data_IF_110764884104
#
_entry.id   IF_110764884104
#
_cell.length_a   1.000
_cell.length_b   1.000
_cell.length_c   1.000
_cell.angle_alpha   90.00
_cell.angle_beta   90.00
_cell.angle_gamma   90.00
#
_symmetry.space_group_name_H-M   'P 1'
#
loop_
_entity.id
_entity.type
_entity.pdbx_description
1 polymer ?
#
# COMPACT_ATOMS: atom_id res chain seq x y z
N UNK A 1 37.16 -4.23 -3.61
CA UNK A 1 36.82 -5.15 -4.93
C UNK A 1 36.82 -4.76 -6.25
N UNK A 2 37.22 -5.74 -7.19
CA UNK A 2 37.13 -6.25 -8.49
C UNK A 2 35.98 -5.58 -9.21
N UNK A 3 35.04 -5.47 -10.43
CA UNK A 3 34.11 -5.53 -10.90
C UNK A 3 33.71 -6.89 -11.30
N UNK A 4 34.56 -8.07 -11.46
CA UNK A 4 34.86 -9.43 -11.08
C UNK A 4 34.01 -10.16 -10.21
N UNK A 5 34.51 -9.70 -9.20
CA UNK A 5 34.16 -9.52 -7.65
C UNK A 5 32.63 -9.70 -7.72
N UNK A 6 32.49 -8.11 -8.03
CA UNK A 6 31.09 -7.75 -8.03
C UNK A 6 29.87 -7.74 -8.88
N UNK A 7 30.38 -8.77 -9.65
CA UNK A 7 29.59 -9.58 -10.46
C UNK A 7 29.45 -10.91 -10.43
N UNK A 8 30.18 -11.79 -9.66
CA UNK A 8 30.07 -12.73 -8.60
C UNK A 8 29.43 -13.00 -7.26
N UNK A 9 29.20 -11.59 -6.83
CA UNK A 9 28.31 -11.48 -5.68
C UNK A 9 26.60 -11.41 -6.59
N UNK A 10 26.60 -10.05 -7.29
CA UNK A 10 25.64 -10.50 -7.91
C UNK A 10 24.82 -11.49 -8.27
N UNK A 11 25.70 -12.42 -9.12
CA UNK A 11 25.25 -13.55 -9.66
C UNK A 11 24.89 -14.20 -8.50
N UNK A 12 25.13 -14.31 -7.36
CA UNK A 12 25.02 -15.59 -5.90
C UNK A 12 23.67 -14.57 -5.10
N UNK A 13 23.37 -13.53 -5.66
CA UNK A 13 22.05 -13.26 -4.55
C UNK A 13 21.11 -13.36 -5.55
N UNK A 14 21.09 -13.65 -7.19
CA UNK A 14 20.30 -14.29 -7.42
C UNK A 14 19.92 -15.50 -7.59
N UNK A 15 21.22 -16.29 -6.91
CA UNK A 15 21.34 -18.08 -6.64
C UNK A 15 21.30 -18.71 -8.05
N UNK A 16 21.92 -17.84 -9.16
CA UNK A 16 22.43 -18.60 -10.34
C UNK A 16 23.65 -19.76 -10.39
N UNK A 17 23.96 -20.42 -11.09
CA UNK A 17 25.16 -20.86 -11.75
C UNK A 17 25.73 -20.32 -12.52
N UNK A 18 26.88 -20.07 -12.85
CA UNK A 18 27.54 -19.47 -13.64
C UNK A 18 27.05 -19.58 -15.19
N UNK A 19 26.63 -21.15 -15.29
CA UNK A 19 26.19 -21.54 -16.76
C UNK A 19 25.02 -21.07 -16.89
N UNK A 20 23.63 -21.06 -15.93
CA UNK A 20 22.40 -20.15 -16.34
C UNK A 20 22.80 -19.10 -16.16
N UNK A 21 23.81 -18.15 -15.06
CA UNK A 21 23.84 -16.78 -15.85
C UNK A 21 24.53 -16.19 -17.01
N UNK A 22 25.09 -17.24 -17.52
CA UNK A 22 25.43 -16.96 -19.09
C UNK A 22 24.84 -17.29 -19.66
N UNK A 23 23.65 -18.30 -20.18
CA UNK A 23 22.77 -18.38 -20.85
C UNK A 23 21.48 -17.28 -20.61
N UNK A 24 21.35 -16.75 -19.47
CA UNK A 24 20.65 -15.73 -19.00
C UNK A 24 21.01 -14.19 -20.04
N UNK A 25 22.40 -14.18 -20.08
CA UNK A 25 22.81 -13.20 -20.85
C UNK A 25 22.83 -13.51 -22.11
N UNK A 26 23.37 -14.49 -22.79
CA UNK A 26 23.16 -14.54 -24.59
C UNK A 26 24.84 -15.13 -24.21
N UNK A 27 25.46 -15.51 -23.10
CA UNK A 27 26.96 -15.58 -23.03
C UNK A 27 27.51 -17.17 -22.78
N UNK A 28 28.50 -17.57 -22.73
CA UNK A 28 29.13 -18.12 -21.98
C UNK A 28 29.62 -18.78 -20.93
N UNK A 29 29.39 -20.19 -20.12
CA UNK A 29 29.99 -19.86 -18.93
C UNK A 29 31.03 -19.88 -18.50
N UNK A 30 32.32 -19.52 -19.33
CA UNK A 30 33.42 -19.65 -19.37
C UNK A 30 33.56 -18.27 -19.94
N UNK A 31 33.00 -17.37 -20.56
CA UNK A 31 32.57 -15.57 -20.41
C UNK A 31 32.72 -15.29 -19.19
N UNK A 32 31.79 -15.52 -18.20
CA UNK A 32 31.42 -15.40 -16.95
C UNK A 32 32.33 -16.15 -16.02
N UNK A 33 33.11 -17.10 -16.21
CA UNK A 33 34.18 -17.52 -15.38
C UNK A 33 35.31 -16.30 -15.54
N UNK A 34 35.93 -16.12 -17.07
CA UNK A 34 36.80 -15.09 -17.00
C UNK A 34 36.44 -14.25 -16.49
N UNK A 35 35.05 -13.26 -16.57
CA UNK A 35 34.78 -12.23 -16.02
C UNK A 35 35.10 -11.81 -14.13
N UNK A 36 34.04 -13.10 -13.60
CA UNK A 36 33.93 -13.60 -12.48
C UNK A 36 35.81 -13.51 -11.78
N UNK A 37 36.57 -14.07 -12.52
CA UNK A 37 38.17 -14.01 -11.52
C UNK A 37 38.77 -12.71 -11.82
N UNK A 38 38.63 -11.90 -12.78
CA UNK A 38 39.26 -11.06 -13.61
C UNK A 38 40.05 -11.07 -14.56
N UNK A 39 40.54 -11.95 -15.36
CA UNK A 39 40.92 -12.42 -16.81
C UNK A 39 40.46 -11.75 -17.33
N UNK A 40 39.09 -11.00 -18.03
CA UNK A 40 38.90 -10.02 -18.97
C UNK A 40 37.96 -9.35 -18.34
N UNK A 41 38.20 -8.04 -18.44
CA UNK A 41 37.27 -7.00 -17.93
C UNK A 41 35.57 -7.21 -19.04
N UNK A 42 34.42 -7.36 -18.24
CA UNK A 42 33.19 -7.35 -18.78
C UNK A 42 33.05 -5.82 -19.86
N UNK A 43 32.47 -6.37 -20.80
CA UNK A 43 32.39 -5.30 -22.27
C UNK A 43 31.30 -4.20 -21.53
N UNK A 44 31.55 -2.86 -22.33
CA UNK A 44 30.15 -1.95 -21.29
C UNK A 44 28.72 -2.77 -22.26
N UNK A 45 28.56 -3.24 -23.85
CA UNK A 45 27.39 -4.28 -23.79
C UNK A 45 26.78 -4.57 -22.60
N UNK A 46 27.79 -5.60 -22.16
CA UNK A 46 27.39 -6.90 -21.26
C UNK A 46 26.71 -6.07 -19.95
N UNK A 47 27.89 -4.94 -19.33
CA UNK A 47 27.44 -3.98 -18.30
C UNK A 47 25.71 -3.51 -18.47
N UNK A 48 26.15 -2.98 -19.32
CA UNK A 48 24.33 -2.59 -19.72
C UNK A 48 23.36 -3.26 -20.15
N UNK A 49 23.34 -4.45 -20.21
CA UNK A 49 22.78 -5.53 -20.30
C UNK A 49 22.24 -6.19 -18.48
N UNK A 50 23.06 -5.72 -17.95
CA UNK A 50 22.93 -6.10 -16.52
C UNK A 50 22.29 -5.51 -16.25
N UNK A 51 22.63 -4.17 -16.24
CA UNK A 51 21.61 -2.86 -15.85
C UNK A 51 20.23 -2.84 -16.40
N UNK A 52 19.60 -2.66 -17.25
CA UNK A 52 18.46 -2.96 -18.31
C UNK A 52 18.32 -4.44 -17.93
N UNK A 53 18.25 -5.26 -17.75
CA UNK A 53 17.91 -6.76 -17.23
C UNK A 53 17.25 -6.97 -15.86
N UNK A 54 18.25 -6.55 -15.29
CA UNK A 54 17.90 -6.73 -13.52
C UNK A 54 18.34 -5.36 -12.73
N UNK A 55 17.99 -4.78 -13.30
CA UNK A 55 17.98 -3.16 -12.61
C UNK A 55 18.96 -2.92 -11.52
N UNK A 56 20.26 -3.54 -12.00
CA UNK A 56 21.42 -3.54 -11.06
C UNK A 56 21.96 -1.81 -11.53
N UNK A 57 22.92 -1.16 -10.34
CA UNK A 57 23.30 -0.22 -10.61
C UNK A 57 24.54 -0.55 -10.90
N UNK A 58 24.91 0.69 -11.93
CA UNK A 58 26.20 0.98 -12.87
C UNK A 58 26.95 1.17 -12.61
N UNK A 59 27.04 2.40 -10.95
CA UNK A 59 27.81 2.86 -10.61
C UNK A 59 28.45 1.87 -9.44
N UNK A 60 27.65 0.95 -8.93
CA UNK A 60 27.61 -0.26 -8.22
C UNK A 60 28.80 -1.16 -8.71
N UNK A 61 28.14 -1.83 -10.10
CA UNK A 61 29.28 -2.28 -10.47
C UNK A 61 30.26 -2.13 -10.92
N UNK A 62 30.85 -0.64 -11.41
CA UNK A 62 32.15 -0.25 -11.70
C UNK A 62 33.11 0.18 -11.08
N UNK A 63 32.16 1.01 -9.55
CA UNK A 63 33.24 2.14 -8.55
C UNK A 63 32.92 0.38 -7.22
N UNK A 64 31.93 -0.22 -7.33
CA UNK A 64 31.66 -0.68 -6.20
C UNK A 64 30.68 0.43 -4.74
N UNK A 65 30.64 1.67 -5.13
CA UNK A 65 30.28 2.37 -4.50
C UNK A 65 28.48 2.38 -4.05
N UNK A 66 27.60 2.81 -3.39
CA UNK A 66 26.56 2.75 -3.84
C UNK A 66 25.66 1.35 -3.29
N UNK A 67 23.96 1.49 -3.45
CA UNK A 67 23.27 0.17 -3.78
C UNK A 67 24.06 -1.23 -4.74
N UNK A 68 23.77 -2.35 -4.45
CA UNK A 68 23.66 -2.91 -6.03
C UNK A 68 22.71 -3.07 -6.54
N UNK A 69 21.57 -2.59 -6.47
CA UNK A 69 20.00 -2.72 -7.05
C UNK A 69 19.83 -1.09 -7.05
N UNK A 70 19.60 -0.55 -8.33
CA UNK A 70 19.30 0.36 -8.89
C UNK A 70 17.36 0.63 -8.51
N UNK A 71 17.17 1.29 -7.25
CA UNK A 71 15.43 1.12 -7.04
C UNK A 71 15.01 1.77 -7.60
N UNK A 72 14.47 1.29 -9.27
CA UNK A 72 13.03 1.49 -10.13
C UNK A 72 11.89 1.70 -9.37
N UNK A 73 11.01 2.70 -9.55
CA UNK A 73 9.64 3.19 -9.38
C UNK A 73 8.81 1.55 -9.26
N UNK A 74 9.09 0.93 -10.19
CA UNK A 74 8.85 -0.62 -9.89
C UNK A 74 8.95 -1.69 -9.21
N UNK A 75 10.87 -1.91 -8.63
CA UNK A 75 11.03 -2.66 -7.25
C UNK A 75 10.87 -2.32 -6.45
N UNK A 76 10.44 -0.41 -6.19
CA UNK A 76 10.04 0.08 -5.08
C UNK A 76 8.40 0.28 -4.61
N UNK A 77 7.54 -0.12 -5.71
CA UNK A 77 6.16 -0.56 -5.86
C UNK A 77 6.27 -2.19 -5.59
N UNK A 78 7.03 -2.91 -6.16
CA UNK A 78 6.83 -4.36 -5.92
C UNK A 78 7.36 -4.47 -4.13
N UNK A 79 8.02 -3.90 -4.03
CA UNK A 79 8.65 -4.71 -2.62
C UNK A 79 7.58 -3.76 -1.61
N UNK A 80 7.03 -2.55 -1.83
CA UNK A 80 5.87 -2.11 -0.99
C UNK A 80 4.87 -3.29 -1.22
N UNK A 81 4.25 -3.60 -2.42
CA UNK A 81 2.90 -4.50 -2.59
C UNK A 81 3.51 -5.89 -1.74
N UNK A 82 4.24 -6.45 -2.14
CA UNK A 82 4.04 -7.31 -0.94
C UNK A 82 4.58 -7.42 0.29
N UNK A 83 5.38 -6.00 1.30
CA UNK A 83 4.89 -5.82 2.35
C UNK A 83 3.67 -5.84 2.86
N UNK A 84 2.74 -5.36 2.67
CA UNK A 84 1.64 -4.74 2.65
C UNK A 84 0.37 -5.80 2.09
N UNK A 85 1.07 -6.77 1.54
CA UNK A 85 -0.25 -8.05 0.73
C UNK A 85 -1.00 -7.30 0.19
N UNK A 86 -0.82 -6.24 -0.56
CA UNK A 86 -1.88 -5.98 -1.46
C UNK A 86 -2.17 -7.02 -2.56
N UNK A 87 -3.18 -6.83 -2.79
CA UNK A 87 -4.10 -7.91 -4.01
C UNK A 87 -3.81 -6.73 -5.48
N UNK A 88 -4.41 -7.83 -5.77
CA UNK A 88 -4.03 -7.26 -7.70
C UNK A 88 -4.88 -5.91 -7.93
N UNK A 89 -5.87 -5.68 -7.59
CA UNK A 89 -6.91 -4.46 -7.25
C UNK A 89 -6.21 -3.51 -7.04
N UNK A 90 -5.74 -3.61 -5.43
CA UNK A 90 -5.41 -2.62 -5.49
C UNK A 90 -3.63 -2.06 -5.48
N UNK A 91 -3.19 -3.03 -6.15
CA UNK A 91 -1.98 -2.81 -7.02
C UNK A 91 -2.63 -1.66 -8.55
N UNK A 92 -3.25 -2.09 -9.06
CA UNK A 92 -3.65 -1.41 -10.04
C UNK A 92 -4.20 -0.20 -9.41
N UNK A 93 -5.19 0.19 -8.55
CA UNK A 93 -5.60 1.26 -8.16
C UNK A 93 -4.57 1.90 -7.61
N UNK A 94 -3.29 1.54 -6.94
CA UNK A 94 -2.07 2.31 -6.25
C UNK A 94 -1.04 3.08 -7.67
N UNK A 95 -1.10 1.89 -8.95
CA UNK A 95 -0.31 2.36 -9.60
C UNK A 95 -1.47 3.44 -10.91
N UNK A 96 -2.52 3.13 -10.45
CA UNK A 96 -3.30 4.36 -11.47
C UNK A 96 -3.06 5.96 -11.05
N UNK A 97 -3.00 5.97 -9.55
CA UNK A 97 -2.90 7.01 -8.44
C UNK A 97 -2.15 7.37 -8.88
N UNK A 98 -0.95 6.87 -8.41
CA UNK A 98 0.48 7.56 -8.88
C UNK A 98 0.56 7.77 -10.40
N UNK A 99 0.39 7.75 -11.29
CA UNK A 99 0.62 8.08 -12.75
C UNK A 99 -0.26 9.46 -12.72
N UNK A 100 -1.04 9.65 -12.09
CA UNK A 100 -2.05 10.60 -11.97
C UNK A 100 -0.66 11.97 -11.49
N UNK A 101 -1.51 13.37 -11.98
CA UNK A 101 -1.03 14.83 -11.70
C UNK A 101 -1.69 14.87 -10.26
N UNK A 102 -0.91 15.60 -9.20
CA UNK A 102 -0.88 15.96 -8.52
C UNK A 102 -2.68 16.76 -8.29
N UNK A 103 -3.14 17.60 -9.10
CA UNK A 103 -4.55 18.05 -9.05
C UNK A 103 -5.21 17.02 -9.43
N UNK A 104 -5.09 16.16 -10.29
CA UNK A 104 -6.08 14.49 -10.58
C UNK A 104 -6.38 13.79 -9.58
N UNK A 105 -5.20 13.70 -8.61
CA UNK A 105 -5.41 13.41 -7.33
C UNK A 105 -6.09 13.83 -6.37
N UNK A 106 -6.34 14.81 -6.25
CA UNK A 106 -6.96 15.84 -4.97
C UNK A 106 -8.53 16.11 -5.85
N UNK A 107 -8.83 15.96 -7.12
CA UNK A 107 -10.25 15.61 -7.23
C UNK A 107 -10.90 14.28 -7.33
N UNK A 108 -9.90 13.28 -7.56
CA UNK A 108 -10.52 12.46 -7.03
C UNK A 108 -10.63 12.28 -5.38
N UNK A 109 -9.52 12.22 -4.54
CA UNK A 109 -10.12 12.71 -3.57
C UNK A 109 -10.85 13.20 -2.60
N UNK A 110 -11.35 14.73 -3.22
CA UNK A 110 -12.77 15.43 -3.14
C UNK A 110 -14.06 14.92 -3.39
N UNK A 111 -13.98 13.74 -4.69
CA UNK A 111 -15.13 12.95 -4.82
C UNK A 111 -15.01 11.82 -3.98
N UNK A 112 -14.36 11.23 -3.38
CA UNK A 112 -14.38 10.45 -2.47
C UNK A 112 -15.10 10.77 -0.92
N UNK A 113 -13.89 11.72 -0.49
CA UNK A 113 -15.16 12.65 0.71
C UNK A 113 -16.46 12.64 0.31
N UNK A 114 -16.56 13.50 -0.63
CA UNK A 114 -18.26 14.12 -0.92
C UNK A 114 -19.17 13.02 -1.02
N UNK A 115 -18.61 11.60 -1.80
CA UNK A 115 -19.55 10.25 -2.11
C UNK A 115 -19.50 9.95 -0.67
N UNK A 116 -18.53 9.78 0.36
CA UNK A 116 -18.69 9.40 1.74
C UNK A 116 -19.54 10.11 2.44
N UNK A 117 -19.53 11.52 3.05
CA UNK A 117 -20.39 12.34 2.55
C UNK A 117 -21.75 11.75 2.94
N UNK A 118 -22.12 11.76 1.94
CA UNK A 118 -23.59 11.54 0.68
C UNK A 118 -24.17 10.48 1.28
N UNK A 119 -23.01 9.11 1.56
CA UNK A 119 -23.38 7.52 1.89
C UNK A 119 -23.83 7.78 3.60
N UNK A 120 -22.88 8.86 4.62
CA UNK A 120 -22.63 8.59 5.43
C UNK A 120 -23.27 9.69 6.32
N UNK A 121 -23.75 10.80 5.40
CA UNK A 121 -25.40 11.70 6.20
C UNK A 121 -26.47 10.68 6.36
N UNK A 122 -26.21 10.19 7.75
CA UNK A 122 -27.70 10.14 8.24
C UNK A 122 -28.44 11.00 8.00
N UNK A 123 -29.26 11.29 6.96
CA UNK A 123 -30.17 12.58 7.20
C UNK A 123 -31.09 13.12 8.38
N UNK A 124 -30.10 14.85 8.47
CA UNK A 124 -31.02 15.60 9.32
C UNK A 124 -32.11 14.67 9.75
N UNK A 125 -33.64 14.67 8.72
CA UNK A 125 -34.57 14.20 9.15
C UNK A 125 -35.08 13.14 9.55
N UNK A 126 -34.01 12.25 9.52
CA UNK A 126 -33.63 10.88 10.28
C UNK A 126 -33.72 10.72 11.87
N UNK A 127 -32.79 11.92 12.08
CA UNK A 127 -32.33 11.42 12.97
C UNK A 127 -33.45 12.75 13.81
N UNK A 128 -34.16 14.04 13.62
CA UNK A 128 -34.88 14.54 14.01
C UNK A 128 -36.02 13.59 14.95
N UNK A 129 -36.45 13.19 13.62
CA UNK A 129 -37.83 12.24 13.93
C UNK A 129 -37.06 11.10 14.76
N UNK A 130 -36.00 10.30 15.24
CA UNK A 130 -35.77 9.82 16.21
C UNK A 130 -35.76 10.36 17.29
N UNK A 131 -35.34 11.42 17.72
CA UNK A 131 -35.53 11.97 18.61
C UNK A 131 -36.88 12.44 18.99
N UNK A 132 -37.42 13.03 18.20
CA UNK A 132 -39.17 14.01 18.42
C UNK A 132 -39.58 12.28 19.14
N UNK A 133 -39.99 11.47 18.24
CA UNK A 133 -40.36 9.67 19.01
C UNK A 133 -39.73 9.45 20.29
N UNK A 134 -38.49 9.37 20.88
CA UNK A 134 -38.28 9.30 21.79
C UNK A 134 -38.07 10.43 23.29
N UNK A 135 -39.03 11.50 22.45
CA UNK A 135 -39.36 12.96 23.94
C UNK A 135 -40.62 12.60 23.58
N UNK A 136 -41.64 12.27 22.98
CA UNK A 136 -43.00 11.95 23.01
C UNK A 136 -43.04 10.38 23.67
N UNK A 137 -42.62 9.77 23.44
CA UNK A 137 -42.04 8.74 24.73
C UNK A 137 -42.03 8.63 26.00
N UNK A 138 -41.42 9.87 26.40
CA UNK A 138 -40.85 9.82 27.64
C UNK A 138 -42.04 10.71 28.22
N UNK A 139 -42.46 11.62 27.46
CA UNK A 139 -43.77 12.59 27.64
C UNK A 139 -44.76 12.10 28.38
N UNK A 140 -45.17 10.73 27.30
CA UNK A 140 -46.04 9.59 27.84
C UNK A 140 -45.77 9.06 28.98
N UNK A 141 -43.96 8.49 29.89
CA UNK A 141 -44.27 8.20 30.62
C UNK A 141 -44.07 9.08 32.00
N UNK A 142 -43.94 10.23 31.49
CA UNK A 142 -44.10 11.15 32.92
C UNK A 142 -45.29 11.37 33.34
N UNK A 143 -46.13 11.38 31.96
CA UNK A 143 -47.60 11.69 32.20
C UNK A 143 -48.19 10.94 33.52
N UNK A 144 -47.91 9.46 32.90
CA UNK A 144 -48.52 8.12 34.04
C UNK A 144 -47.67 8.29 35.00
N UNK A 145 -46.58 8.48 35.22
CA UNK A 145 -46.26 8.19 36.51
C UNK A 145 -46.95 9.49 37.84
N UNK A 146 -47.15 10.45 36.95
CA UNK A 146 -47.87 12.00 37.73
C UNK A 146 -48.75 11.53 38.12
N UNK A 147 -50.03 10.89 37.14
CA UNK A 147 -51.13 10.35 37.60
C UNK A 147 -51.18 8.78 38.36
N UNK A 148 -49.89 8.20 38.62
CA UNK A 148 -50.03 6.68 39.27
C UNK A 148 -49.74 7.70 40.69
N UNK A 149 -48.64 8.33 41.01
CA UNK A 149 -48.83 9.44 42.32
C UNK A 149 -49.71 9.87 42.59
N UNK A 150 -50.65 10.72 42.23
CA UNK A 150 -51.69 11.18 42.39
C UNK A 150 -52.91 10.55 42.88
N UNK A 151 -52.84 8.90 42.18
CA UNK A 151 -53.77 8.07 42.68
C UNK A 151 -53.79 7.16 44.02
N UNK A 152 -52.17 7.29 43.92
CA UNK A 152 -51.88 6.52 45.55
C UNK A 152 -51.84 7.90 46.94
N UNK A 153 -51.80 9.26 46.33
CA UNK A 153 -51.77 10.49 47.31
C UNK A 153 -53.27 10.33 47.83
N UNK A 154 -54.47 9.98 46.47
CA UNK A 154 -55.55 10.14 47.20
C UNK A 154 -56.48 9.21 47.42
N UNK A 155 -55.62 7.92 47.77
CA UNK A 155 -55.74 6.52 48.55
C UNK A 155 -55.82 6.92 50.15
N UNK A 156 -54.57 7.92 50.08
CA UNK A 156 -54.13 7.56 51.76
C UNK A 156 -54.92 8.53 51.93
N UNK A 157 -55.35 9.38 51.67
CA UNK A 157 -56.19 10.74 52.38
C UNK A 157 -57.23 10.54 52.60
N UNK A 158 -58.10 8.57 52.53
CA UNK A 158 -59.22 8.35 52.87
C UNK A 158 -59.01 7.18 53.68
N UNK A 159 -57.72 6.90 54.07
CA UNK A 159 -57.47 5.65 55.34
C UNK A 159 -57.17 6.36 56.86
N UNK A 160 -57.09 7.89 56.62
CA UNK A 160 -56.92 8.46 57.56
C UNK A 160 -57.81 9.27 58.44
#
# INVERSE_FOLDING_TARGET
>A
MTIGERLKTFRKSIKKTQAEFGSLLGTSRDTITNYEIGRVEPTDTFIQLLVTKFSVSEKWLRTGEGEMYEETETTLFNSFAKQYDLSEAEQRAARYLLNLTSEERQQILHHIVRLAEAITSTDPKVNLSKIDKELAAYKEELLAAEKGLSASEATEEKDA
#
